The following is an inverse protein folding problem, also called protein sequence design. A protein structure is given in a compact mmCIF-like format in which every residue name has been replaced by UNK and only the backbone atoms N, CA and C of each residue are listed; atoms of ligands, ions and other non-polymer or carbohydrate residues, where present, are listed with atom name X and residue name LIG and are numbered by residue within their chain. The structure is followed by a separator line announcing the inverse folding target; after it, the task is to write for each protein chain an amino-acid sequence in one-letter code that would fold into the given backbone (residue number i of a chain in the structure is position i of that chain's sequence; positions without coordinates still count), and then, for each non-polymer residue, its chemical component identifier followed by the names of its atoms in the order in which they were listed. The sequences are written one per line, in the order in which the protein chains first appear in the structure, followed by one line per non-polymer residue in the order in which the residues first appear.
data_IF_993365341245
#
_entry.id   IF_993365341245
#
_cell.length_a   1.000
_cell.length_b   1.000
_cell.length_c   1.000
_cell.angle_alpha   90.00
_cell.angle_beta   90.00
_cell.angle_gamma   90.00
#
_symmetry.space_group_name_H-M   'P 1'
#
loop_
_entity.id
_entity.type
_entity.pdbx_description
1 polymer ?
#
# COMPACT_ATOMS: atom_id res chain seq x y z
N UNK A 1 0.93 -3.19 -15.85
CA UNK A 1 0.60 -2.65 -14.87
C UNK A 1 -0.70 -2.30 -14.94
N UNK A 2 -0.19 -0.61 -14.83
CA UNK A 2 -0.74 0.28 -15.00
C UNK A 2 -1.57 0.72 -16.22
N UNK A 3 -0.58 0.44 -17.52
CA UNK A 3 -1.37 0.25 -18.81
C UNK A 3 -2.37 -0.50 -19.09
N UNK A 4 -2.90 -1.49 -18.37
CA UNK A 4 -3.94 -2.69 -18.33
C UNK A 4 -5.19 -1.97 -17.31
N UNK A 5 -4.97 -1.65 -16.59
CA UNK A 5 -5.59 -1.07 -15.42
C UNK A 5 -6.34 0.08 -16.09
N UNK A 6 -5.56 1.33 -17.35
CA UNK A 6 -6.30 2.25 -17.40
C UNK A 6 -6.67 1.82 -18.61
N UNK A 7 -6.77 0.84 -19.60
CA UNK A 7 -7.61 0.37 -20.81
C UNK A 7 -8.85 0.23 -19.88
N UNK A 8 -9.01 -0.42 -18.83
CA UNK A 8 -9.92 -0.83 -18.54
C UNK A 8 -10.54 -0.09 -17.66
N UNK A 9 -9.87 0.91 -16.81
CA UNK A 9 -10.78 2.00 -15.86
C UNK A 9 -10.76 3.05 -16.20
N UNK A 10 -10.21 3.46 -17.66
CA UNK A 10 -9.89 4.61 -17.97
C UNK A 10 -8.69 5.77 -17.39
N UNK A 11 -9.47 6.01 -15.59
CA UNK A 11 -8.28 6.76 -14.96
C UNK A 11 -7.80 5.51 -14.06
N UNK A 12 -6.63 5.74 -13.48
CA UNK A 12 -5.98 4.97 -12.86
C UNK A 12 -5.21 5.53 -11.45
N UNK A 13 -6.35 5.96 -9.96
CA UNK A 13 -5.78 6.23 -8.96
C UNK A 13 -4.85 5.65 -8.08
N UNK A 14 -4.55 5.91 -6.98
CA UNK A 14 -3.61 4.83 -6.18
C UNK A 14 -4.51 4.27 -5.49
N UNK A 15 -6.01 4.95 -5.08
CA UNK A 15 -6.83 3.79 -4.34
C UNK A 15 -6.79 1.98 -5.18
N UNK A 16 -6.74 2.35 -6.37
CA UNK A 16 -7.12 1.47 -7.32
C UNK A 16 -5.79 0.36 -7.66
N UNK A 17 -5.02 0.56 -6.64
CA UNK A 17 -3.51 -0.18 -6.82
C UNK A 17 -3.55 -0.32 -5.29
N UNK A 18 -3.36 0.63 -4.35
CA UNK A 18 -3.09 0.46 -2.77
C UNK A 18 -3.67 0.56 -2.50
N UNK A 19 -4.79 -0.69 -2.36
CA UNK A 19 -6.03 -1.06 -1.39
C UNK A 19 -6.19 -2.74 -1.59
N UNK A 20 -7.06 -3.15 -0.85
CA UNK A 20 -7.76 -5.01 -0.84
C UNK A 20 -7.76 -4.99 -2.57
N UNK A 21 -9.15 -4.23 -2.74
CA UNK A 21 -9.10 -4.35 -4.39
C UNK A 21 -8.01 -3.97 -5.19
N UNK A 22 -6.95 -3.18 -5.05
CA UNK A 22 -6.11 -2.84 -5.52
C UNK A 22 -5.04 -4.18 -5.41
N UNK A 23 -4.62 -4.85 -4.67
CA UNK A 23 -4.18 -6.48 -4.80
C UNK A 23 -4.61 -6.89 -5.93
N UNK A 24 -5.96 -7.43 -5.79
CA UNK A 24 -6.59 -8.13 -6.86
C UNK A 24 -6.78 -7.12 -8.23
N UNK A 25 -7.27 -6.44 -8.45
CA UNK A 25 -6.22 -5.31 -9.59
C UNK A 25 -5.24 -5.75 -10.59
N UNK A 26 -3.88 -5.82 -9.25
CA UNK A 26 -2.32 -5.95 -9.76
C UNK A 26 -2.31 -7.49 -10.40
N UNK A 27 -3.16 -8.37 -9.42
CA UNK A 27 -2.90 -9.90 -9.58
C UNK A 27 -3.20 -10.12 -11.00
N UNK A 28 -4.72 -9.57 -11.39
CA UNK A 28 -5.55 -9.86 -12.85
C UNK A 28 -4.37 -9.21 -14.08
N UNK A 29 -3.89 -8.20 -13.98
CA UNK A 29 -3.32 -7.21 -15.09
C UNK A 29 -1.81 -8.26 -15.00
N UNK A 30 -1.54 -8.65 -14.38
CA UNK A 30 0.03 -9.55 -13.81
C UNK A 30 -0.24 -10.94 -15.09
N UNK A 31 -1.58 -11.34 -14.51
CA UNK A 31 -2.01 -12.72 -14.68
C UNK A 31 -2.10 -12.25 -16.47
N UNK A 32 -2.52 -11.27 -16.78
CA UNK A 32 -3.31 -10.82 -18.03
C UNK A 32 -1.51 -10.92 -19.23
N UNK A 33 -1.41 -10.06 -18.77
CA UNK A 33 0.13 -9.83 -18.97
C UNK A 33 1.40 -11.09 -18.84
N UNK A 34 1.14 -12.03 -18.60
CA UNK A 34 2.25 -13.16 -18.26
C UNK A 34 0.65 -14.30 -18.91
N UNK A 35 0.21 -14.03 -19.36
CA UNK A 35 -0.92 -14.78 -20.30
C UNK A 35 -1.20 -16.21 -19.65
N UNK A 36 -1.20 -16.00 -18.48
CA UNK A 36 -1.45 -16.90 -17.28
C UNK A 36 -3.23 -16.81 -16.94
N UNK A 37 -3.74 -18.25 -16.50
CA UNK A 37 -5.39 -17.93 -16.14
C UNK A 37 -4.97 -17.70 -14.74
N UNK A 38 -5.95 -16.70 -14.13
CA UNK A 38 -6.20 -16.17 -12.82
C UNK A 38 -6.61 -17.39 -11.78
N UNK A 39 -5.87 -17.73 -10.97
CA UNK A 39 -6.57 -18.79 -10.07
C UNK A 39 -7.07 -18.57 -8.65
N UNK A 40 -7.10 -17.05 -8.35
CA UNK A 40 -7.15 -16.87 -6.92
C UNK A 40 -8.52 -15.24 -7.39
N UNK A 41 -9.49 -15.59 -6.31
CA UNK A 41 -10.71 -14.56 -6.50
C UNK A 41 -10.92 -13.25 -5.58
N UNK A 42 -10.31 -13.26 -5.34
CA UNK A 42 -10.11 -12.43 -3.62
C UNK A 42 -8.66 -12.13 -2.74
N UNK A 43 -8.79 -10.88 -2.87
CA UNK A 43 -7.19 -10.31 -2.50
C UNK A 43 -6.62 -11.14 -1.39
N UNK A 44 -7.64 -11.81 -0.35
CA UNK A 44 -6.85 -12.76 0.75
C UNK A 44 -6.41 -13.67 0.12
N UNK A 45 -7.11 -14.35 -0.45
CA UNK A 45 -6.32 -15.61 -1.42
C UNK A 45 -4.89 -15.25 -2.19
N UNK A 46 -5.17 -14.47 -2.45
CA UNK A 46 -3.88 -13.79 -3.22
C UNK A 46 -2.41 -13.25 -2.12
N UNK A 47 -2.92 -13.02 -0.95
CA UNK A 47 -2.04 -12.54 0.04
C UNK A 47 -0.97 -14.18 0.55
N UNK A 48 -2.41 -14.72 1.03
CA UNK A 48 -2.14 -16.27 1.44
C UNK A 48 -1.14 -17.24 0.31
N UNK A 49 -1.59 -17.10 -0.94
CA UNK A 49 -0.71 -17.47 -1.92
C UNK A 49 0.51 -16.95 -2.12
N UNK A 50 0.94 -15.69 -1.71
CA UNK A 50 1.95 -14.95 -1.77
C UNK A 50 2.78 -15.09 -0.49
N UNK A 51 2.35 -15.30 0.35
CA UNK A 51 3.28 -15.81 1.56
C UNK A 51 3.88 -16.98 1.79
N UNK A 52 2.67 -17.97 1.06
CA UNK A 52 3.33 -19.50 1.57
C UNK A 52 4.26 -19.78 -0.49
N UNK A 53 4.05 -18.91 -0.91
CA UNK A 53 5.25 -18.96 -2.79
C UNK A 53 4.77 -20.00 -3.61
N UNK A 54 3.22 -19.59 -2.74
CA UNK A 54 2.65 -21.04 -4.37
C UNK A 54 2.54 -20.48 -5.17
N UNK A 55 2.35 -19.38 -5.34
CA UNK A 55 2.27 -18.59 -7.16
C UNK A 55 2.61 -17.50 -7.18
N UNK A 56 3.65 -17.59 -8.28
CA UNK A 56 4.63 -16.67 -8.65
C UNK A 56 3.94 -15.23 -8.94
N UNK A 57 2.82 -14.98 -9.51
CA UNK A 57 1.86 -14.13 -9.85
C UNK A 57 1.35 -13.39 -8.34
N UNK A 58 1.26 -13.82 -7.62
CA UNK A 58 0.44 -13.24 -6.61
C UNK A 58 1.93 -13.19 -5.51
N UNK A 59 2.76 -13.63 -5.74
CA UNK A 59 4.57 -12.98 -5.24
C UNK A 59 4.67 -11.71 -5.46
N UNK A 60 4.81 -11.50 -7.12
CA UNK A 60 4.95 -10.42 -7.65
C UNK A 60 3.78 -9.55 -7.42
N UNK A 61 2.35 -9.96 -6.88
CA UNK A 61 1.54 -8.47 -7.05
C UNK A 61 2.19 -7.89 -5.83
N UNK A 62 2.25 -8.48 -4.48
CA UNK A 62 2.64 -8.05 -3.27
C UNK A 62 3.99 -7.33 -3.32
N UNK A 63 4.53 -7.12 -4.40
CA UNK A 63 5.71 -7.05 -4.69
C UNK A 63 5.90 -5.70 -5.11
N UNK A 64 5.02 -5.68 -6.38
CA UNK A 64 4.32 -4.28 -7.11
C UNK A 64 3.41 -3.46 -5.75
N UNK A 65 2.29 -4.13 -5.07
CA UNK A 65 1.72 -3.36 -3.82
C UNK A 65 2.65 -2.49 -3.01
N UNK A 66 3.96 -3.29 -2.17
CA UNK A 66 4.67 -2.36 -1.43
C UNK A 66 5.72 -1.19 -2.00
N UNK A 67 6.10 -1.79 -3.54
CA UNK A 67 6.88 -0.92 -3.92
C UNK A 67 5.97 0.62 -4.33
N UNK A 68 5.02 0.22 -4.97
CA UNK A 68 3.90 1.08 -4.87
C UNK A 68 3.63 1.97 -3.74
N UNK A 69 3.26 1.40 -2.80
CA UNK A 69 3.17 2.21 -1.59
C UNK A 69 4.50 3.08 -1.29
N UNK A 70 5.38 2.35 -1.10
CA UNK A 70 6.95 2.70 -1.20
C UNK A 70 7.02 4.38 -1.76
N UNK A 71 6.71 4.18 -3.37
CA UNK A 71 6.69 5.82 -3.94
C UNK A 71 5.67 6.30 -3.49
N UNK A 72 4.44 6.11 -3.65
CA UNK A 72 3.51 7.22 -3.04
C UNK A 72 3.74 7.75 -1.72
N UNK A 73 4.25 7.10 -0.93
CA UNK A 73 4.57 7.37 0.37
C UNK A 73 5.58 8.36 0.18
N UNK A 74 7.20 8.07 -0.46
CA UNK A 74 7.94 9.21 -0.17
C UNK A 74 7.24 10.54 -0.98
N UNK A 75 6.69 10.64 -2.07
CA UNK A 75 6.19 11.49 -3.05
C UNK A 75 5.07 12.40 -2.07
N UNK A 76 4.47 11.70 -1.10
CA UNK A 76 3.67 12.58 -0.29
C UNK A 76 4.50 13.11 0.97
N UNK A 77 5.92 12.78 1.50
CA UNK A 77 6.76 13.12 2.27
C UNK A 77 7.41 14.59 1.57
N UNK A 78 7.26 14.34 0.38
CA UNK A 78 8.12 15.51 0.07
C UNK A 78 7.19 16.61 -0.13
N UNK A 79 5.69 15.77 -0.75
CA UNK A 79 4.95 17.37 -0.97
C UNK A 79 4.73 17.90 0.52
N UNK A 80 4.61 17.35 1.36
CA UNK A 80 4.04 18.23 2.72
C UNK A 80 5.50 18.35 3.39
N UNK A 81 6.25 18.33 2.84
CA UNK A 81 8.07 18.56 3.92
C UNK A 81 7.71 17.73 5.34
N UNK A 82 7.30 16.42 4.83
CA UNK A 82 7.47 16.01 6.50
C UNK A 82 8.18 15.15 6.70
N UNK A 83 8.98 15.95 7.92
CA UNK A 83 9.80 15.82 8.47
C UNK A 83 9.87 14.90 10.00
N UNK A 84 8.60 15.08 10.52
CA UNK A 84 8.21 13.95 11.72
C UNK A 84 7.81 12.64 11.43
N UNK A 85 7.99 12.77 9.94
CA UNK A 85 7.66 10.63 9.82
C UNK A 85 6.30 10.47 9.10
N UNK A 86 6.25 9.55 8.45
CA UNK A 86 5.13 9.00 7.65
C UNK A 86 4.53 7.77 8.32
N UNK A 87 2.99 8.02 8.55
CA UNK A 87 2.35 7.25 8.94
C UNK A 87 1.09 6.17 8.37
N UNK A 88 1.46 5.08 8.39
CA UNK A 88 0.53 3.80 7.49
C UNK A 88 -0.06 3.08 8.34
N UNK A 89 -1.59 3.32 7.70
CA UNK A 89 -2.52 3.21 8.35
C UNK A 89 -3.80 2.42 7.77
N UNK A 90 -4.48 1.52 8.57
CA UNK A 90 -5.41 0.82 7.62
C UNK A 90 -4.96 -0.79 7.94
N UNK A 91 -6.17 -1.47 7.30
CA UNK A 91 -5.60 -2.94 7.39
C UNK A 91 -5.77 -4.34 6.39
N UNK A 92 -4.62 -3.40 5.50
CA UNK A 92 -4.43 -4.52 4.60
C UNK A 92 -2.88 -4.39 4.91
N UNK A 93 -1.89 -4.09 4.94
CA UNK A 93 -0.66 -4.33 5.67
C UNK A 93 -0.20 -4.73 6.70
N UNK A 94 -1.27 -4.88 7.72
CA UNK A 94 -1.24 -5.59 9.04
C UNK A 94 -1.35 -7.39 8.78
N UNK A 95 -2.05 -7.35 7.44
CA UNK A 95 -2.33 -9.28 6.97
C UNK A 95 -0.95 -9.84 6.21
N UNK A 96 0.29 -9.07 6.39
CA UNK A 96 1.53 -9.35 5.28
C UNK A 96 2.97 -8.90 6.02
N UNK A 97 2.52 -8.57 7.38
CA UNK A 97 3.38 -7.23 7.77
C UNK A 97 4.79 -7.72 8.01
N UNK A 98 4.93 -8.94 7.93
CA UNK A 98 6.55 -9.64 7.52
C UNK A 98 7.10 -9.46 6.03
N UNK A 99 5.99 -9.75 5.32
CA UNK A 99 6.49 -9.64 3.74
C UNK A 99 6.99 -7.83 3.82
N UNK A 100 5.47 -7.23 4.22
CA UNK A 100 6.19 -5.61 4.07
C UNK A 100 7.18 -5.02 4.19
N UNK A 101 7.78 -5.58 5.49
CA UNK A 101 8.84 -5.19 6.02
C UNK A 101 10.01 -5.85 5.38
N UNK A 102 10.29 -6.75 4.94
CA UNK A 102 11.07 -7.28 4.19
C UNK A 102 11.01 -6.69 2.41
N UNK A 103 10.34 -6.35 2.26
CA UNK A 103 9.89 -5.56 1.08
C UNK A 103 11.14 -4.94 0.36
N UNK A 104 10.73 -4.11 -0.99
CA UNK A 104 11.60 -3.34 -1.95
C UNK A 104 10.84 -1.50 -1.46
N UNK A 105 10.06 -1.91 -0.34
CA UNK A 105 9.08 -0.34 -0.18
C UNK A 105 10.12 0.50 0.12
N UNK A 106 11.03 0.38 1.58
CA UNK A 106 12.09 1.22 2.23
C UNK A 106 12.52 2.27 0.82
N UNK A 107 13.37 1.36 -0.34
CA UNK A 107 13.94 1.80 -1.13
C UNK A 107 13.32 2.51 -2.12
N UNK A 108 12.09 2.19 -2.72
CA UNK A 108 11.21 3.01 -3.69
C UNK A 108 10.75 4.20 -2.63
N UNK A 109 10.44 4.19 -1.14
CA UNK A 109 10.32 5.34 -0.87
C UNK A 109 11.47 6.39 -0.99
N UNK A 110 12.55 6.12 -1.13
CA UNK A 110 14.35 6.82 -0.61
C UNK A 110 14.46 7.34 -2.49
N UNK A 111 13.97 6.41 -3.25
CA UNK A 111 14.09 6.86 -4.69
C UNK A 111 13.32 7.83 -5.62
N UNK A 112 14.35 8.56 -4.78
CA UNK A 112 13.54 10.34 -5.82
C UNK A 112 14.54 11.16 -6.10
N UNK A 113 15.42 10.67 -6.40
CA UNK A 113 16.61 10.90 -7.16
C UNK A 113 17.15 12.15 -6.14
N UNK A 114 18.05 13.28 -6.01
CA UNK A 114 18.58 14.59 -5.68
C UNK A 114 17.86 14.52 -3.90
N UNK A 115 17.06 13.81 -3.59
CA UNK A 115 16.12 13.93 -2.51
C UNK A 115 16.10 12.36 -1.96
N UNK A 116 17.27 12.41 -2.00
CA UNK A 116 17.28 10.58 -1.29
C UNK A 116 17.90 10.74 0.24
N UNK A 117 19.05 11.42 0.03
CA UNK A 117 19.36 12.06 1.83
C UNK A 117 18.24 12.44 2.85
N UNK A 118 17.32 13.49 1.83
CA UNK A 118 15.87 13.42 2.99
C UNK A 118 15.18 12.91 3.42
N UNK A 119 14.54 11.88 1.89
CA UNK A 119 13.89 11.09 2.89
C UNK A 119 14.82 9.52 3.09
N UNK A 120 15.67 9.36 3.69
CA UNK A 120 16.98 8.42 4.45
C UNK A 120 16.10 8.65 5.73
N UNK A 121 16.41 10.10 6.22
CA UNK A 121 15.91 11.22 7.57
C UNK A 121 14.64 11.14 8.27
N UNK A 122 13.55 10.37 7.10
CA UNK A 122 12.25 10.51 7.47
C UNK A 122 11.87 8.61 8.27
N UNK A 123 11.11 8.91 9.04
CA UNK A 123 10.72 7.66 9.64
C UNK A 123 9.35 7.06 9.29
N UNK A 124 9.23 5.80 9.05
CA UNK A 124 7.95 5.34 8.49
C UNK A 124 7.21 4.34 9.86
N UNK A 125 6.08 4.84 9.81
CA UNK A 125 5.89 3.99 11.31
C UNK A 125 3.87 3.41 10.20
N UNK A 126 4.10 1.75 10.87
CA UNK A 126 2.84 1.07 10.76
C UNK A 126 2.33 1.40 11.60
N UNK A 127 0.26 1.96 11.80
CA UNK A 127 -0.27 1.83 12.36
C UNK A 127 -0.79 0.21 12.67
N UNK A 128 -0.42 -0.51 13.64
CA UNK A 128 -1.56 -2.01 13.83
C UNK A 128 -2.71 -1.97 14.82
N UNK A 129 -3.23 -0.47 14.96
CA UNK A 129 -4.50 -0.23 15.91
C UNK A 129 -5.46 -0.61 14.65
N UNK A 130 -6.61 -1.42 15.04
CA UNK A 130 -7.57 -1.37 14.21
C UNK A 130 -8.56 -0.37 14.81
N UNK A 131 -9.82 -0.03 13.53
CA UNK A 131 -10.55 0.71 14.28
C UNK A 131 -10.19 2.15 14.18
N UNK A 132 -9.22 2.47 13.62
CA UNK A 132 -8.53 4.39 14.33
C UNK A 132 -9.54 5.57 13.74
N UNK A 133 -10.42 5.30 12.62
CA UNK A 133 -11.47 6.32 12.38
C UNK A 133 -12.38 6.52 12.97
N UNK A 134 -12.51 5.29 13.89
CA UNK A 134 -13.90 5.03 15.07
C UNK A 134 -13.48 5.76 16.06
N UNK A 135 -12.18 5.62 16.64
CA UNK A 135 -11.28 6.60 17.25
C UNK A 135 -11.80 8.05 17.23
N UNK A 136 -11.00 8.00 16.17
CA UNK A 136 -11.12 9.63 15.77
C UNK A 136 -12.30 10.63 16.26
N UNK A 137 -13.15 9.53 15.76
CA UNK A 137 -14.67 10.26 16.00
C UNK A 137 -15.13 10.36 17.11
N UNK A 138 -14.96 9.79 17.79
CA UNK A 138 -15.25 9.20 19.55
C UNK A 138 -14.64 10.53 20.05
N UNK A 139 -13.37 10.83 19.72
CA UNK A 139 -12.49 11.72 20.32
C UNK A 139 -13.22 13.12 20.22
N UNK A 140 -12.89 13.47 18.87
CA UNK A 140 -13.63 14.40 18.76
C UNK A 140 -15.26 15.17 19.05
N UNK A 141 -16.23 13.57 19.01
CA UNK A 141 -17.36 14.07 19.86
C UNK A 141 -17.05 14.55 21.59
N UNK A 142 -15.73 13.57 22.13
CA UNK A 142 -16.01 14.61 23.54
C UNK A 142 -15.41 15.42 23.85
N UNK A 143 -14.38 16.06 23.19
CA UNK A 143 -14.02 17.53 22.70
C UNK A 143 -15.04 18.20 23.01
N UNK A 144 -16.21 18.53 21.78
CA UNK A 144 -17.39 18.89 21.42
C UNK A 144 -18.11 19.21 23.06
N UNK A 145 -18.31 18.10 23.84
CA UNK A 145 -19.30 17.87 24.78
C UNK A 145 -18.32 18.72 26.15
N UNK A 146 -17.22 19.42 26.10
CA UNK A 146 -16.31 19.68 26.86
C UNK A 146 -16.16 21.42 26.49
N UNK A 147 -16.56 21.66 25.65
CA UNK A 147 -16.85 22.92 25.49
C UNK A 147 -18.43 23.95 25.61
N UNK A 148 -19.31 23.39 25.46
CA UNK A 148 -20.10 23.87 26.29
C UNK A 148 -20.40 23.73 27.87
#
# INVERSE_FOLDING_TARGET
VVRRLRAKFGRVSLERLLSGKGIFNIYLALCEIRASKPTYSSPAQIVDAALSKADSNSVATLDMFCEGMGSAAGNLALTFGAKGGIYLAGGVIPKFLDFFLNSNFRNKFEDKGRFVSYLKSIPVYIIRRENLGLLGASKKLIKVDNND
#
